data_IF_156549529738
#
_entry.id   IF_156549529738
#
_cell.length_a   1.000
_cell.length_b   1.000
_cell.length_c   1.000
_cell.angle_alpha   90.00
_cell.angle_beta   90.00
_cell.angle_gamma   90.00
#
_symmetry.space_group_name_H-M   'P 1'
#
loop_
_entity.id
_entity.type
_entity.pdbx_description
1 polymer ?
#
# COMPACT_ATOMS: atom_id res chain seq x y z
N UNK A 1 -27.10 12.96 -18.17
CA UNK A 1 -27.28 12.02 -17.11
C UNK A 1 -26.40 12.92 -16.26
N UNK A 2 -27.07 14.19 -15.54
CA UNK A 2 -26.21 14.36 -14.07
C UNK A 2 -25.88 13.80 -13.16
N UNK A 3 -24.86 12.57 -13.27
CA UNK A 3 -24.48 12.12 -12.18
C UNK A 3 -23.91 12.82 -10.66
N UNK A 4 -24.70 13.60 -10.22
CA UNK A 4 -24.42 14.22 -8.41
C UNK A 4 -24.00 13.47 -7.80
N UNK A 5 -22.17 14.20 -7.71
CA UNK A 5 -21.43 13.44 -7.14
C UNK A 5 -21.61 13.89 -5.38
N UNK A 6 -21.72 12.85 -4.79
CA UNK A 6 -22.30 13.35 -3.41
C UNK A 6 -20.96 13.63 -2.68
N UNK A 7 -20.42 14.97 -2.79
CA UNK A 7 -19.06 15.57 -2.09
C UNK A 7 -19.44 16.01 -0.46
N UNK A 8 -19.02 15.11 0.15
CA UNK A 8 -18.61 15.66 1.56
C UNK A 8 -17.33 16.03 1.84
N UNK A 9 -17.37 17.65 1.90
CA UNK A 9 -15.96 18.32 2.72
C UNK A 9 -15.86 17.97 4.34
N UNK A 10 -14.78 17.77 4.71
CA UNK A 10 -15.20 17.76 5.97
C UNK A 10 -13.29 18.65 6.21
N UNK A 11 -13.88 19.45 6.97
CA UNK A 11 -12.73 20.73 7.33
C UNK A 11 -12.39 20.32 8.79
N UNK A 12 -10.72 19.96 8.56
CA UNK A 12 -10.05 19.50 9.64
C UNK A 12 -9.96 17.78 10.13
N UNK A 13 -10.06 17.37 9.08
CA UNK A 13 -9.46 16.00 9.40
C UNK A 13 -8.05 15.74 9.92
N UNK A 14 -7.82 14.61 10.96
CA UNK A 14 -7.12 14.77 11.83
C UNK A 14 -6.01 15.11 11.63
N UNK A 15 -5.14 14.47 10.39
CA UNK A 15 -3.75 15.08 9.97
C UNK A 15 -3.45 16.55 9.02
N UNK A 16 -4.75 16.72 8.70
CA UNK A 16 -4.49 18.00 7.93
C UNK A 16 -4.95 18.94 8.60
N UNK A 17 -4.99 19.08 9.74
CA UNK A 17 -4.84 19.84 11.20
C UNK A 17 -3.44 20.53 11.54
N UNK A 18 -2.25 19.57 11.46
CA UNK A 18 -1.25 20.40 12.24
C UNK A 18 -0.96 21.14 10.77
N UNK A 19 -0.92 21.41 9.32
CA UNK A 19 -0.20 21.89 8.15
C UNK A 19 -1.16 22.36 7.17
N UNK A 20 -2.25 22.67 7.48
CA UNK A 20 -3.43 23.43 7.29
C UNK A 20 -3.78 23.07 5.47
N UNK A 21 -3.66 21.56 5.15
CA UNK A 21 -3.64 20.95 3.57
C UNK A 21 -3.14 19.61 3.70
N UNK A 22 -3.16 19.02 2.30
CA UNK A 22 -2.59 17.78 2.35
C UNK A 22 -1.09 17.98 1.81
N UNK A 23 -0.28 17.07 2.44
CA UNK A 23 0.87 16.94 2.15
C UNK A 23 1.37 15.68 2.29
N UNK A 24 2.55 15.02 1.53
CA UNK A 24 2.95 13.64 1.83
C UNK A 24 3.20 13.40 3.16
N UNK A 25 3.55 14.02 4.32
CA UNK A 25 3.65 14.15 5.90
C UNK A 25 2.36 13.37 6.27
N UNK A 26 1.07 14.17 5.18
CA UNK A 26 -0.12 14.08 5.99
C UNK A 26 -0.80 12.42 5.39
N UNK A 27 -0.54 12.39 4.36
CA UNK A 27 -0.66 11.14 3.30
C UNK A 27 -0.48 10.21 4.29
N UNK A 28 1.03 9.81 4.44
CA UNK A 28 1.87 8.87 5.29
C UNK A 28 1.45 8.63 6.50
N UNK A 29 1.02 9.84 7.57
CA UNK A 29 0.84 9.56 8.75
C UNK A 29 -0.82 9.03 8.72
N UNK A 30 -1.82 8.64 7.40
CA UNK A 30 -3.01 8.29 7.85
C UNK A 30 -2.98 6.52 6.77
N UNK A 31 -1.69 6.68 6.21
CA UNK A 31 -1.12 5.21 5.91
C UNK A 31 -0.70 4.35 7.48
N UNK A 32 0.16 5.10 8.22
CA UNK A 32 0.82 4.50 9.11
C UNK A 32 -0.54 4.47 9.97
N UNK A 33 -1.30 5.29 10.27
CA UNK A 33 -2.61 5.05 11.25
C UNK A 33 -3.54 3.36 10.82
N UNK A 34 -3.36 4.12 10.18
CA UNK A 34 -4.29 2.61 9.63
C UNK A 34 -3.82 1.43 9.47
N UNK A 35 -2.52 0.74 9.27
CA UNK A 35 -1.76 -0.11 9.62
C UNK A 35 -1.38 -0.35 10.99
N UNK A 36 -1.84 0.41 11.92
CA UNK A 36 -1.23 0.24 13.55
C UNK A 36 -2.44 0.56 13.67
N UNK A 37 -3.79 0.54 13.67
CA UNK A 37 -5.32 0.53 13.82
C UNK A 37 -5.18 -1.37 13.63
N UNK A 38 -5.26 -1.38 12.46
CA UNK A 38 -5.09 -3.35 12.08
C UNK A 38 -3.95 -3.82 12.63
N UNK A 39 -3.15 -3.41 12.82
CA UNK A 39 -1.65 -4.31 13.68
C UNK A 39 -3.07 -4.30 15.32
N UNK A 40 -3.08 -3.22 15.86
CA UNK A 40 -3.57 -3.60 17.00
C UNK A 40 -4.90 -4.50 17.21
N UNK A 41 -6.12 -4.61 16.16
CA UNK A 41 -7.10 -5.23 16.13
C UNK A 41 -6.40 -6.97 15.59
N UNK A 42 -5.73 -7.11 14.68
CA UNK A 42 -5.04 -8.48 14.67
C UNK A 42 -4.33 -8.64 16.27
N UNK A 43 -3.50 -8.25 16.91
CA UNK A 43 -3.27 -8.63 18.23
C UNK A 43 -4.28 -9.17 19.14
N UNK A 44 -5.45 -8.27 19.39
CA UNK A 44 -6.22 -8.98 20.16
C UNK A 44 -6.85 -9.62 19.90
N UNK A 45 -6.98 -10.02 18.79
CA UNK A 45 -8.64 -10.94 17.84
C UNK A 45 -7.71 -12.25 17.67
N UNK A 46 -6.57 -12.23 17.07
CA UNK A 46 -5.95 -13.56 16.21
C UNK A 46 -6.22 -14.97 17.34
N UNK A 47 -5.69 -15.10 18.96
CA UNK A 47 -6.21 -15.93 19.37
C UNK A 47 -7.63 -16.74 19.12
N UNK A 48 -8.33 -15.90 18.73
CA UNK A 48 -10.30 -16.34 18.83
C UNK A 48 -10.60 -16.39 17.29
N UNK A 49 -9.88 -15.79 16.15
CA UNK A 49 -9.67 -15.82 14.85
C UNK A 49 -8.91 -15.53 13.79
N UNK A 50 -7.89 -16.64 13.88
CA UNK A 50 -6.58 -16.40 13.22
C UNK A 50 -6.53 -16.05 11.89
N UNK A 51 -7.32 -16.15 11.20
CA UNK A 51 -7.43 -15.56 9.59
C UNK A 51 -7.61 -14.57 9.61
N UNK A 52 -7.52 -13.12 10.48
CA UNK A 52 -7.28 -11.92 10.68
C UNK A 52 -5.46 -11.57 10.54
N UNK A 53 -5.19 -12.78 10.81
CA UNK A 53 -3.23 -12.51 10.48
C UNK A 53 -3.02 -12.72 9.21
N UNK A 54 -3.81 -13.10 8.40
CA UNK A 54 -3.79 -13.75 7.13
C UNK A 54 -4.45 -12.96 5.78
N UNK A 55 -4.95 -11.70 6.49
CA UNK A 55 -6.34 -11.01 5.62
C UNK A 55 -5.29 -9.41 5.23
N UNK A 56 -5.70 -8.97 4.07
CA UNK A 56 -4.75 -7.60 3.89
C UNK A 56 -5.54 -7.21 2.33
N UNK A 57 -5.05 -5.85 2.21
CA UNK A 57 -5.98 -5.43 0.98
C UNK A 57 -4.72 -4.55 0.75
N UNK A 58 -4.58 -4.44 -1.09
CA UNK A 58 -3.59 -3.19 -1.45
C UNK A 58 -4.52 -1.71 -1.58
N UNK A 59 -3.78 -0.66 -1.51
CA UNK A 59 -4.42 0.68 -0.95
C UNK A 59 -3.86 1.31 -1.94
N UNK A 60 -4.54 1.97 -2.85
CA UNK A 60 -3.90 3.21 -3.76
C UNK A 60 -4.94 4.20 -3.65
N UNK A 61 -4.32 5.22 -3.14
CA UNK A 61 -5.15 6.49 -3.31
C UNK A 61 -4.06 7.84 -4.24
N UNK A 62 -5.45 8.37 -4.98
CA UNK A 62 -4.88 9.49 -5.75
C UNK A 62 -5.85 10.80 -5.48
N UNK A 63 -4.96 11.62 -4.94
CA UNK A 63 -5.82 13.12 -4.16
C UNK A 63 -4.97 14.24 -5.18
N UNK A 64 -6.41 14.54 -6.00
CA UNK A 64 -6.26 15.94 -6.77
C UNK A 64 -6.20 17.58 -5.06
N UNK A 65 -5.32 18.03 -5.41
CA UNK A 65 -5.35 19.34 -4.25
C UNK A 65 -4.64 20.66 -4.74
N UNK A 66 -5.83 21.34 -4.88
CA UNK A 66 -5.04 23.31 -5.52
C UNK A 66 -3.60 22.70 -6.65
N UNK A 67 -4.30 21.78 -8.03
CA UNK A 67 -3.89 21.65 -8.88
C UNK A 67 -2.69 20.60 -8.79
N UNK A 68 -2.26 19.93 -7.61
CA UNK A 68 -1.45 19.21 -7.79
C UNK A 68 -1.72 17.40 -7.96
N UNK A 69 -1.32 16.49 -7.98
CA UNK A 69 -1.85 14.94 -8.27
C UNK A 69 -0.56 14.39 -6.69
N UNK A 70 -1.40 14.15 -5.63
CA UNK A 70 -0.69 13.24 -4.99
C UNK A 70 -0.88 11.73 -5.30
N UNK A 71 -0.27 10.67 -5.08
CA UNK A 71 0.17 9.20 -5.35
C UNK A 71 0.29 8.60 -4.06
N UNK A 72 0.17 7.52 -3.51
CA UNK A 72 0.50 7.15 -2.43
C UNK A 72 -0.02 5.36 -2.85
N UNK A 73 1.06 4.48 -3.19
CA UNK A 73 0.69 3.05 -3.09
C UNK A 73 1.09 2.11 -2.69
N UNK A 74 0.52 0.98 -1.53
CA UNK A 74 0.52 0.09 -0.82
C UNK A 74 0.49 -0.78 -1.38
N UNK A 75 1.19 -1.77 -1.84
CA UNK A 75 0.70 -3.24 -2.74
C UNK A 75 1.19 -3.11 -4.38
N UNK A 76 0.27 -3.70 -4.96
CA UNK A 76 0.56 -4.15 -6.39
C UNK A 76 -0.04 -3.44 -6.79
N UNK A 77 -1.45 -2.21 -6.93
CA UNK A 77 -1.88 -1.38 -7.36
C UNK A 77 -1.19 -0.96 -8.36
N UNK A 78 -1.67 -0.31 -9.77
CA UNK A 78 -1.06 0.74 -10.27
C UNK A 78 -1.88 1.76 -11.04
N UNK A 79 -1.56 3.29 -10.51
CA UNK A 79 -2.18 4.29 -11.70
C UNK A 79 -1.36 4.41 -12.63
N UNK A 80 -1.62 4.85 -13.38
CA UNK A 80 -1.64 5.82 -14.83
C UNK A 80 -2.19 6.54 -15.75
N UNK A 81 -1.63 7.55 -15.69
CA UNK A 81 -2.14 8.97 -16.40
C UNK A 81 -1.97 8.88 -17.76
N UNK A 82 -3.24 8.83 -17.86
CA UNK A 82 -3.21 9.25 -19.66
C UNK A 82 -3.00 10.65 -20.40
N UNK A 83 -1.99 10.76 -20.94
CA UNK A 83 -1.83 12.87 -20.94
C UNK A 83 -1.71 12.52 -22.50
N UNK A 84 -2.67 13.48 -23.16
CA UNK A 84 -3.34 13.77 -24.56
C UNK A 84 -2.37 15.03 -24.68
N UNK A 85 -1.60 14.70 -25.79
CA UNK A 85 -0.87 16.49 -26.32
C UNK A 85 -2.16 17.40 -27.38
N UNK A 86 -2.15 18.23 -27.14
CA UNK A 86 -3.13 18.53 -28.42
C UNK A 86 -2.65 19.11 -29.68
N UNK A 87 -1.24 18.72 -30.37
CA UNK A 87 -0.64 18.62 -31.34
C UNK A 87 -0.81 17.36 -31.97
N UNK A 88 -0.76 16.57 -31.51
CA UNK A 88 -0.81 14.95 -31.56
C UNK A 88 -1.54 14.42 -31.46
N UNK A 89 -2.74 13.92 -31.93
CA UNK A 89 -4.10 13.41 -31.27
C UNK A 89 -3.43 11.78 -30.79
N UNK A 90 -2.92 11.61 -30.23
CA UNK A 90 -2.26 10.62 -29.59
C UNK A 90 -2.61 10.90 -27.99
N UNK A 91 -2.39 9.94 -26.96
CA UNK A 91 -2.39 9.52 -25.96
C UNK A 91 -1.29 8.48 -25.25
N UNK A 92 -0.59 9.70 -24.77
CA UNK A 92 0.47 8.85 -23.88
C UNK A 92 0.07 8.17 -22.75
N UNK A 93 0.53 6.85 -22.10
CA UNK A 93 0.40 6.14 -21.17
C UNK A 93 1.89 6.20 -20.32
N UNK A 94 1.43 6.87 -18.85
CA UNK A 94 2.74 7.84 -18.08
C UNK A 94 2.36 7.02 -16.75
N UNK A 95 3.00 5.92 -16.49
CA UNK A 95 2.97 5.16 -14.65
C UNK A 95 3.33 6.23 -13.57
N UNK A 96 2.68 6.36 -12.88
CA UNK A 96 2.71 7.03 -11.62
C UNK A 96 2.90 6.34 -10.35
N UNK A 97 3.10 5.39 -10.45
CA UNK A 97 3.12 4.27 -8.88
C UNK A 97 4.42 3.29 -9.30
N UNK A 98 5.08 2.97 -8.56
CA UNK A 98 5.95 1.31 -8.46
C UNK A 98 5.10 0.52 -7.83
N UNK A 99 4.86 -0.49 -8.29
CA UNK A 99 4.24 -1.75 -7.43
C UNK A 99 5.20 -2.54 -6.50
N UNK A 100 4.88 -2.79 -5.35
CA UNK A 100 5.21 -3.89 -4.11
C UNK A 100 4.73 -5.14 -3.90
N UNK A 101 5.17 -5.90 -5.39
CA UNK A 101 5.44 -6.91 -5.54
C UNK A 101 6.48 -7.72 -5.20
N UNK A 102 6.31 -9.11 -5.04
CA UNK A 102 7.67 -9.99 -4.92
C UNK A 102 7.92 -10.68 -6.27
N UNK A 103 7.03 -10.32 -7.48
CA UNK A 103 7.56 -10.16 -8.76
C UNK A 103 8.48 -9.69 -8.92
N UNK A 104 8.69 -8.61 -8.64
CA UNK A 104 9.50 -7.36 -9.19
C UNK A 104 10.67 -7.70 -8.55
N UNK A 105 11.88 -7.89 -8.96
CA UNK A 105 12.97 -8.16 -8.75
C UNK A 105 13.94 -7.19 -7.29
N UNK A 106 14.05 -5.61 -7.73
CA UNK A 106 14.43 -4.71 -6.57
C UNK A 106 13.36 -4.92 -5.12
N UNK A 107 12.36 -5.28 -5.15
CA UNK A 107 11.45 -5.55 -4.24
C UNK A 107 11.82 -6.68 -3.12
N UNK A 108 12.43 -7.79 -3.62
CA UNK A 108 13.13 -9.15 -3.65
C UNK A 108 14.14 -8.70 -2.82
N UNK A 109 15.24 -7.84 -3.58
CA UNK A 109 16.36 -7.33 -2.38
C UNK A 109 16.52 -6.69 -1.50
N UNK A 110 15.25 -5.59 -1.94
CA UNK A 110 14.69 -4.72 -0.40
C UNK A 110 14.16 -5.67 1.00
N UNK A 111 13.67 -6.96 0.20
CA UNK A 111 12.82 -7.92 1.52
C UNK A 111 14.11 -8.60 1.93
N UNK A 112 15.33 -8.76 1.56
CA UNK A 112 16.28 -9.62 1.65
C UNK A 112 17.50 -9.17 2.75
N UNK A 113 17.37 -7.44 2.36
CA UNK A 113 18.09 -6.61 2.95
C UNK A 113 17.62 -6.03 4.48
N UNK A 114 15.86 -5.72 4.91
CA UNK A 114 15.66 -5.78 5.74
C UNK A 114 15.66 -6.98 6.67
N UNK A 115 15.87 -8.29 6.02
CA UNK A 115 15.47 -9.72 6.80
C UNK A 115 17.21 -10.19 6.51
N UNK A 116 18.04 -10.08 6.73
CA UNK A 116 19.59 -10.54 6.24
C UNK A 116 19.11 -11.99 7.15
N UNK A 117 19.01 -12.31 8.15
CA UNK A 117 19.03 -13.54 8.85
C UNK A 117 17.52 -14.12 8.61
N UNK A 118 16.71 -14.28 7.78
CA UNK A 118 16.02 -14.94 6.75
C UNK A 118 15.72 -15.37 5.56
N UNK A 119 16.68 -16.76 5.34
CA UNK A 119 16.52 -17.06 4.27
C UNK A 119 15.31 -17.84 3.76
N UNK A 120 14.33 -17.76 4.29
CA UNK A 120 12.85 -17.83 3.75
C UNK A 120 11.62 -16.76 3.13
N UNK A 121 12.70 -15.61 3.24
CA UNK A 121 11.95 -14.25 3.30
C UNK A 121 10.88 -14.08 1.98
N UNK A 122 11.94 -14.98 1.26
CA UNK A 122 11.29 -14.62 -0.53
C UNK A 122 11.43 -15.74 -1.18
N UNK A 123 10.83 -16.61 -1.23
CA UNK A 123 10.70 -17.93 -2.24
C UNK A 123 10.01 -18.15 -2.99
N UNK A 124 10.30 -19.09 -4.24
CA UNK A 124 9.98 -19.28 -5.53
C UNK A 124 8.95 -20.72 -4.96
N UNK A 125 7.66 -20.59 -5.43
CA UNK A 125 6.56 -21.35 -5.05
C UNK A 125 5.57 -21.56 -6.17
N UNK A 126 5.34 -22.87 -6.94
CA UNK A 126 4.79 -22.83 -8.00
C UNK A 126 5.04 -22.14 -9.13
N UNK A 127 6.52 -22.20 -9.41
CA UNK A 127 6.53 -20.85 -10.15
C UNK A 127 6.31 -19.26 -9.95
N UNK A 128 5.98 -18.76 -8.67
CA UNK A 128 5.67 -17.46 -8.59
C UNK A 128 6.53 -16.89 -7.42
N UNK A 129 6.90 -16.21 -7.15
CA UNK A 129 7.78 -15.23 -5.92
C UNK A 129 6.45 -15.03 -4.90
N UNK A 130 6.92 -15.18 -3.70
CA UNK A 130 6.47 -15.13 -2.56
C UNK A 130 7.04 -14.88 -1.70
N UNK A 131 6.57 -13.84 -0.92
CA UNK A 131 6.66 -13.71 0.61
C UNK A 131 6.78 -14.73 1.70
N UNK A 132 7.49 -15.40 2.42
CA UNK A 132 7.21 -16.47 3.09
C UNK A 132 6.37 -17.97 2.31
N UNK A 133 6.25 -17.63 1.03
CA UNK A 133 5.94 -18.63 0.20
C UNK A 133 3.86 -18.73 0.42
N UNK A 134 3.68 -17.46 0.68
CA UNK A 134 1.72 -17.38 1.34
C UNK A 134 1.87 -16.39 0.04
N UNK A 135 2.02 -14.79 0.37
CA UNK A 135 1.88 -13.48 -0.72
C UNK A 135 2.87 -13.23 -1.64
N UNK A 136 2.38 -12.35 -2.78
CA UNK A 136 3.06 -11.81 -3.61
C UNK A 136 3.34 -10.61 -3.04
N UNK A 137 2.39 -9.93 -2.70
CA UNK A 137 2.15 -8.46 -2.38
C UNK A 137 2.79 -8.00 -0.74
N UNK A 138 3.44 -6.87 -0.65
CA UNK A 138 3.94 -6.41 0.34
C UNK A 138 2.74 -5.39 1.13
N UNK A 139 2.09 -5.95 2.21
CA UNK A 139 1.65 -4.63 2.70
C UNK A 139 2.32 -3.54 3.84
N UNK A 140 2.93 -2.63 3.88
CA UNK A 140 3.12 -1.75 4.38
C UNK A 140 4.82 -1.43 5.07
N UNK A 141 4.93 -0.29 5.71
CA UNK A 141 6.19 -0.35 6.21
C UNK A 141 6.39 -0.66 7.53
N UNK A 142 5.54 -1.26 8.16
CA UNK A 142 5.75 -2.05 9.46
C UNK A 142 5.36 -3.44 9.34
N UNK A 143 5.04 -3.99 8.56
CA UNK A 143 4.95 -5.82 7.86
C UNK A 143 5.92 -6.39 8.67
N UNK A 144 7.44 -6.12 8.76
CA UNK A 144 8.09 -7.43 8.92
C UNK A 144 8.20 -7.25 10.33
N UNK A 145 7.80 -6.46 11.37
CA UNK A 145 8.34 -6.54 12.56
C UNK A 145 7.01 -7.45 13.43
N UNK A 146 5.58 -7.45 12.98
CA UNK A 146 4.56 -7.86 13.81
C UNK A 146 3.17 -9.01 13.41
N UNK A 147 3.63 -9.33 12.13
CA UNK A 147 3.15 -10.24 11.47
C UNK A 147 3.56 -11.69 12.22
N UNK A 148 5.32 -11.09 11.60
CA UNK A 148 5.93 -12.29 12.04
C UNK A 148 5.45 -13.96 12.94
N UNK A 149 5.52 -13.30 14.21
CA UNK A 149 5.46 -14.80 14.92
C UNK A 149 4.20 -15.11 14.29
N UNK A 150 3.35 -14.24 14.43
CA UNK A 150 1.44 -15.04 13.63
C UNK A 150 1.65 -15.70 12.73
N UNK A 151 1.89 -16.09 11.55
CA UNK A 151 2.60 -16.43 10.51
C UNK A 151 2.98 -17.83 10.73
N UNK A 152 4.05 -17.89 11.06
CA UNK A 152 4.63 -18.96 11.44
C UNK A 152 4.82 -19.93 12.68
N UNK A 153 3.44 -19.60 13.28
CA UNK A 153 2.85 -20.29 14.08
C UNK A 153 1.78 -21.27 13.67
N UNK A 154 1.56 -21.31 12.27
CA UNK A 154 0.92 -22.56 11.30
C UNK A 154 1.48 -23.49 10.74
#
# INVERSE_FOLDING_TARGET
>A
MHVGADLTVIYGAEFTSERQGISVDVISKAFSATEEEFLSLVKKQWLNKPQIASVGSCCLVGIICSGVLYIANAGDSRVVLGRSERAIRDVTAVQLSTEHNASNESVREELRKLHPDDSQIVVLKHKVWRVKGLIQVIFALNFPKLLFPFISAQ
#
